data_IF_044071746648
#
_entry.id   IF_044071746648
#
_cell.length_a   1.000
_cell.length_b   1.000
_cell.length_c   1.000
_cell.angle_alpha   90.00
_cell.angle_beta   90.00
_cell.angle_gamma   90.00
#
_symmetry.space_group_name_H-M   'P 1'
#
loop_
_entity.id
_entity.type
_entity.pdbx_description
1 polymer ?
#
# COMPACT_ATOMS: atom_id res chain seq x y z
N UNK A 1 23.29 -23.36 26.22
CA UNK A 1 23.67 -22.45 24.85
C UNK A 1 21.51 -22.73 24.64
N UNK A 2 20.85 -20.94 24.68
CA UNK A 2 19.80 -21.28 24.50
C UNK A 2 19.52 -20.41 23.03
N UNK A 3 19.16 -21.09 22.18
CA UNK A 3 18.84 -20.63 20.67
C UNK A 3 17.83 -19.62 20.43
N UNK A 4 18.29 -18.47 20.05
CA UNK A 4 17.24 -17.09 20.08
C UNK A 4 16.32 -17.66 18.89
N UNK A 5 14.71 -17.04 19.55
CA UNK A 5 13.20 -17.25 18.84
C UNK A 5 13.30 -16.46 17.56
N UNK A 6 12.44 -17.36 17.17
CA UNK A 6 12.15 -16.66 15.79
C UNK A 6 12.16 -14.91 15.76
N UNK A 7 11.47 -14.62 17.02
CA UNK A 7 10.70 -13.55 17.42
C UNK A 7 12.31 -12.31 17.29
N UNK A 8 13.00 -12.94 18.07
CA UNK A 8 14.66 -12.42 18.43
C UNK A 8 15.47 -11.89 17.27
N UNK A 9 15.48 -13.15 15.79
CA UNK A 9 15.99 -12.59 14.50
C UNK A 9 15.58 -11.49 14.02
N UNK A 10 13.91 -11.89 14.03
CA UNK A 10 13.12 -10.64 13.79
C UNK A 10 13.17 -9.45 14.16
N UNK A 11 13.49 -9.05 15.21
CA UNK A 11 13.46 -7.61 16.24
C UNK A 11 15.37 -7.29 15.69
N UNK A 12 16.09 -8.34 15.59
CA UNK A 12 17.78 -7.76 15.14
C UNK A 12 17.21 -7.69 13.23
N UNK A 13 16.25 -7.81 12.76
CA UNK A 13 16.29 -7.53 11.60
C UNK A 13 15.71 -6.15 10.98
N UNK A 14 15.03 -5.62 11.94
CA UNK A 14 14.23 -4.12 11.99
C UNK A 14 15.33 -3.77 11.70
N UNK A 15 15.70 -2.32 10.61
CA UNK A 15 16.51 -1.32 10.72
C UNK A 15 15.95 -0.14 11.63
N UNK A 16 17.54 0.52 12.50
CA UNK A 16 17.24 1.43 13.92
C UNK A 16 15.88 2.55 13.10
N UNK A 17 15.30 3.10 13.73
CA UNK A 17 14.45 4.13 13.47
C UNK A 17 15.71 5.13 12.93
N UNK A 18 15.14 5.99 11.66
CA UNK A 18 16.13 6.88 11.57
C UNK A 18 16.26 8.57 12.58
N UNK A 19 16.84 8.40 13.37
CA UNK A 19 16.97 9.81 14.05
C UNK A 19 17.06 11.30 13.14
N UNK A 20 15.72 11.70 13.66
CA UNK A 20 15.20 12.55 12.55
C UNK A 20 16.01 14.12 13.53
N UNK A 21 17.25 13.68 13.91
CA UNK A 21 18.23 14.93 13.69
C UNK A 21 19.10 15.20 12.75
N UNK A 22 18.81 15.59 11.55
CA UNK A 22 19.22 16.32 10.45
C UNK A 22 18.42 17.20 9.41
N UNK A 23 18.38 18.35 9.69
CA UNK A 23 17.78 19.27 8.79
C UNK A 23 16.28 19.32 8.50
N UNK A 24 16.32 20.68 9.20
CA UNK A 24 14.69 21.64 8.56
C UNK A 24 14.50 21.24 7.20
N UNK A 25 13.49 20.49 6.75
CA UNK A 25 12.17 21.03 5.58
C UNK A 25 11.37 19.80 5.71
N UNK A 26 10.30 20.07 6.75
CA UNK A 26 9.23 19.16 6.30
C UNK A 26 9.08 19.53 4.86
N UNK A 27 8.59 18.07 4.22
CA UNK A 27 7.76 18.60 2.85
C UNK A 27 6.34 18.69 3.12
N UNK A 28 5.89 19.78 3.46
CA UNK A 28 4.75 20.50 2.78
C UNK A 28 4.57 19.05 1.84
N UNK A 29 3.72 17.97 1.88
CA UNK A 29 3.67 17.06 1.03
C UNK A 29 2.36 18.05 0.38
N UNK A 30 2.95 18.50 -0.71
CA UNK A 30 1.66 19.04 -1.66
C UNK A 30 0.17 17.56 -1.59
N UNK A 31 -0.20 17.91 -1.29
CA UNK A 31 -1.54 17.21 -2.16
C UNK A 31 -1.92 17.37 -3.51
N UNK A 32 -0.60 16.66 -3.95
CA UNK A 32 -0.48 17.35 -5.84
C UNK A 32 -1.19 16.49 -6.31
N UNK A 33 -1.90 16.22 -7.40
CA UNK A 33 -2.37 15.19 -7.89
C UNK A 33 -1.38 14.45 -9.01
N UNK A 34 -0.35 14.17 -8.08
CA UNK A 34 0.70 13.38 -8.54
C UNK A 34 0.23 11.82 -8.38
N UNK A 35 -0.04 11.00 -9.94
CA UNK A 35 -0.56 10.05 -9.50
C UNK A 35 1.44 8.96 -9.25
N UNK A 36 0.63 8.34 -7.87
CA UNK A 36 1.90 7.42 -7.53
C UNK A 36 1.85 6.00 -8.16
N UNK A 37 2.99 5.90 -9.00
CA UNK A 37 2.90 4.10 -9.65
C UNK A 37 3.37 3.46 -8.19
N UNK A 38 1.93 2.04 -8.24
CA UNK A 38 2.42 1.15 -7.09
C UNK A 38 2.48 -0.19 -7.78
N UNK A 39 3.20 -1.29 -7.40
CA UNK A 39 2.79 -2.88 -7.94
C UNK A 39 2.55 -3.70 -6.83
N UNK A 40 1.33 -4.73 -7.60
CA UNK A 40 1.09 -5.92 -6.86
C UNK A 40 1.12 -6.73 -7.26
N UNK A 41 1.53 -8.11 -6.64
CA UNK A 41 1.28 -9.35 -7.06
C UNK A 41 -0.04 -9.92 -6.35
N UNK A 42 -0.59 -10.26 -7.91
CA UNK A 42 -2.21 -10.99 -7.67
C UNK A 42 -1.75 -12.27 -8.11
N UNK A 43 -2.61 -13.73 -7.64
CA UNK A 43 -2.59 -15.28 -8.00
C UNK A 43 -2.62 -14.88 -9.34
N UNK A 44 -2.30 -15.87 -9.91
CA UNK A 44 -1.92 -16.06 -11.50
C UNK A 44 -3.71 -16.15 -11.93
N UNK A 45 -4.48 -17.02 -11.35
CA UNK A 45 -6.07 -17.29 -11.75
C UNK A 45 -6.93 -16.00 -11.44
N UNK A 46 -6.59 -15.33 -10.61
CA UNK A 46 -7.68 -14.21 -10.36
C UNK A 46 -7.18 -13.13 -11.11
N UNK A 47 -5.83 -12.88 -11.99
CA UNK A 47 -5.40 -12.27 -12.94
C UNK A 47 -5.78 -12.39 -14.24
N UNK A 48 -5.77 -13.95 -14.54
CA UNK A 48 -6.47 -14.59 -15.97
C UNK A 48 -7.79 -13.74 -15.78
N UNK A 49 -8.68 -14.07 -15.06
CA UNK A 49 -10.36 -14.03 -15.14
C UNK A 49 -10.24 -12.42 -15.18
N UNK A 50 -9.59 -11.80 -14.24
CA UNK A 50 -9.98 -10.24 -14.16
C UNK A 50 -9.41 -9.65 -15.49
N UNK A 51 -8.64 -10.57 -16.50
CA UNK A 51 -7.99 -9.87 -18.04
C UNK A 51 -9.28 -10.18 -18.76
N UNK A 52 -9.69 -11.47 -18.79
CA UNK A 52 -10.77 -11.60 -19.48
C UNK A 52 -11.88 -10.65 -19.40
N UNK A 53 -12.35 -10.40 -18.20
CA UNK A 53 -13.19 -9.54 -17.84
C UNK A 53 -13.14 -7.83 -18.49
N UNK A 54 -12.01 -7.42 -18.04
CA UNK A 54 -11.37 -6.53 -18.78
C UNK A 54 -11.67 -6.31 -20.28
N UNK A 55 -11.26 -7.18 -21.12
CA UNK A 55 -11.47 -7.33 -22.18
C UNK A 55 -13.00 -7.73 -22.89
N UNK A 56 -14.01 -8.31 -22.45
CA UNK A 56 -14.97 -8.48 -22.49
C UNK A 56 -15.71 -7.06 -22.25
N UNK A 57 -15.79 -6.62 -21.34
CA UNK A 57 -16.49 -4.82 -20.95
C UNK A 57 -15.50 -3.44 -21.61
N UNK A 58 -14.47 -3.99 -22.49
CA UNK A 58 -13.63 -2.49 -23.40
C UNK A 58 -12.79 -1.77 -21.89
N UNK A 59 -12.76 -2.15 -21.27
CA UNK A 59 -12.27 -1.53 -19.48
C UNK A 59 -10.66 -2.06 -19.74
N UNK A 60 -9.69 -1.11 -19.02
CA UNK A 60 -8.79 -0.88 -18.81
C UNK A 60 -8.58 -1.64 -17.39
N UNK A 61 -8.02 -2.46 -17.33
CA UNK A 61 -7.78 -2.94 -15.64
C UNK A 61 -7.02 -1.75 -14.76
N UNK A 62 -6.39 -1.22 -14.89
CA UNK A 62 -6.39 0.17 -14.09
C UNK A 62 -7.40 0.41 -13.25
N UNK A 63 -8.53 0.90 -14.53
CA UNK A 63 -9.21 1.39 -14.04
C UNK A 63 -10.36 0.29 -12.91
N UNK A 64 -10.69 -0.37 -13.58
CA UNK A 64 -11.06 -0.90 -12.70
C UNK A 64 -10.38 -1.41 -11.13
N UNK A 65 -9.51 -2.05 -11.47
CA UNK A 65 -8.67 -2.16 -9.56
C UNK A 65 -8.85 -0.68 -8.91
N UNK A 66 -9.03 0.73 -9.50
CA UNK A 66 -8.95 1.95 -9.06
C UNK A 66 -10.07 2.00 -8.26
N UNK A 67 -11.48 1.89 -8.91
CA UNK A 67 -13.03 1.77 -8.86
C UNK A 67 -13.08 0.83 -7.63
N UNK A 68 -12.37 -0.47 -7.52
CA UNK A 68 -12.13 -1.52 -6.52
C UNK A 68 -11.88 -0.83 -5.11
N UNK A 69 -10.55 -0.53 -5.07
CA UNK A 69 -9.60 -0.20 -3.83
C UNK A 69 -10.06 1.53 -3.35
N UNK A 70 -11.49 1.94 -4.47
CA UNK A 70 -12.06 3.06 -4.02
C UNK A 70 -13.38 2.96 -3.34
N UNK A 71 -13.62 1.94 -3.61
CA UNK A 71 -15.11 1.13 -3.27
C UNK A 71 -14.95 0.65 -1.82
N UNK A 72 -13.91 -0.47 -1.80
CA UNK A 72 -13.41 -0.58 -0.64
C UNK A 72 -12.82 0.46 0.58
N UNK A 73 -12.17 1.13 0.62
CA UNK A 73 -11.60 2.51 1.20
C UNK A 73 -13.39 3.17 1.58
N UNK A 74 -14.14 3.58 0.78
CA UNK A 74 -15.04 4.14 0.89
C UNK A 74 -16.13 3.05 2.19
N UNK A 75 -16.18 1.85 1.95
CA UNK A 75 -17.12 1.19 2.62
C UNK A 75 -16.39 0.40 4.04
N UNK A 76 -15.32 0.81 3.94
CA UNK A 76 -14.42 0.58 5.41
C UNK A 76 -13.67 1.89 6.03
N UNK A 77 -14.31 3.07 5.75
CA UNK A 77 -13.80 4.24 6.14
C UNK A 77 -13.31 4.39 7.71
N UNK A 78 -14.85 3.82 8.22
CA UNK A 78 -14.22 4.09 9.83
C UNK A 78 -13.72 3.14 10.50
N UNK A 79 -13.11 2.23 9.92
CA UNK A 79 -11.80 1.27 9.97
C UNK A 79 -10.38 1.84 9.70
N UNK A 80 -10.33 3.03 8.92
CA UNK A 80 -9.26 3.73 8.26
C UNK A 80 -8.67 4.68 9.37
N UNK A 81 -7.52 4.28 9.77
CA UNK A 81 -6.91 5.93 10.56
C UNK A 81 -7.15 6.76 10.20
N UNK A 82 -7.65 7.85 10.38
CA UNK A 82 -8.20 8.86 10.31
C UNK A 82 -6.68 9.66 10.19
N UNK A 83 -6.31 10.01 9.07
CA UNK A 83 -4.95 10.78 8.71
C UNK A 83 -5.01 12.22 9.06
N UNK A 84 -5.79 12.51 10.66
CA UNK A 84 -5.54 13.67 11.55
C UNK A 84 -5.27 13.44 12.58
N UNK A 85 -4.08 12.85 12.55
CA UNK A 85 -3.17 13.14 13.83
C UNK A 85 -1.59 13.33 13.39
N UNK A 86 -1.24 14.37 13.70
CA UNK A 86 0.20 15.15 13.40
C UNK A 86 0.07 15.92 12.23
#
# INVERSE_FOLDING_TARGET
>A
MKQPTVLERLRASVPPPRTEAQGAQAPQRALSGARRKCSFDLPVELADDLRVLCALQGTKQRQVIEALVTAYVRQHQGLLPSSRSA
#
